data_IF_328306942175
#
_entry.id   IF_328306942175
#
_cell.length_a   1.000
_cell.length_b   1.000
_cell.length_c   1.000
_cell.angle_alpha   90.00
_cell.angle_beta   90.00
_cell.angle_gamma   90.00
#
_symmetry.space_group_name_H-M   'P 1'
#
loop_
_entity.id
_entity.type
_entity.pdbx_description
1 polymer ?
#
# COMPACT_ATOMS: atom_id res chain seq x y z
N UNK A 1 -27.18 20.36 17.56
CA UNK A 1 -27.03 20.90 15.86
C UNK A 1 -25.31 21.25 15.66
N UNK A 2 -24.74 20.37 15.04
CA UNK A 2 -22.94 20.82 15.06
C UNK A 2 -23.25 21.61 13.37
N UNK A 3 -22.34 22.70 13.36
CA UNK A 3 -22.51 23.52 12.19
C UNK A 3 -21.49 22.47 10.99
N UNK A 4 -22.27 22.54 9.92
CA UNK A 4 -21.63 22.34 8.95
C UNK A 4 -20.72 23.44 8.37
N UNK A 5 -19.09 23.26 9.24
CA UNK A 5 -18.07 24.54 8.54
C UNK A 5 -18.05 23.98 6.81
N UNK A 6 -18.57 24.57 6.41
CA UNK A 6 -18.24 24.62 4.58
C UNK A 6 -16.53 24.51 4.04
N UNK A 7 -16.57 23.23 3.85
CA UNK A 7 -15.16 22.73 3.27
C UNK A 7 -14.97 23.49 1.97
N UNK A 8 -15.17 25.28 1.63
CA UNK A 8 -14.99 26.12 0.93
C UNK A 8 -13.70 26.28 0.69
N UNK A 9 -12.85 25.01 -0.57
CA UNK A 9 -11.49 25.79 -1.07
C UNK A 9 -10.65 24.07 -1.30
N UNK A 10 -11.55 22.98 -0.77
CA UNK A 10 -10.80 21.60 -1.61
C UNK A 10 -11.77 21.00 -2.98
N UNK A 11 -11.22 20.47 -4.17
CA UNK A 11 -11.91 19.90 -4.93
C UNK A 11 -12.72 18.47 -4.04
N UNK A 12 -12.20 18.37 -3.45
CA UNK A 12 -13.11 16.86 -2.46
C UNK A 12 -13.32 17.09 -1.32
N UNK A 13 -14.24 16.00 -0.98
CA UNK A 13 -14.89 15.90 -0.07
C UNK A 13 -14.25 15.37 1.29
N UNK A 14 -13.22 16.54 2.11
CA UNK A 14 -12.34 15.84 2.64
C UNK A 14 -12.84 14.35 3.99
N UNK A 15 -13.72 15.07 4.61
CA UNK A 15 -14.18 13.89 4.87
C UNK A 15 -14.14 12.55 4.31
N UNK A 16 -14.71 12.50 3.57
CA UNK A 16 -14.99 10.99 2.42
C UNK A 16 -13.29 10.52 2.22
N UNK A 17 -12.38 11.70 1.65
CA UNK A 17 -10.99 10.61 1.53
C UNK A 17 -9.96 10.43 2.52
N UNK A 18 -10.23 11.18 4.15
CA UNK A 18 -9.88 10.50 5.11
C UNK A 18 -10.42 9.24 5.65
N UNK A 19 -11.79 9.02 5.20
CA UNK A 19 -12.12 7.70 5.69
C UNK A 19 -12.09 6.26 5.03
N UNK A 20 -11.72 7.16 3.58
CA UNK A 20 -10.85 5.92 2.31
C UNK A 20 -9.51 5.70 2.84
N UNK A 21 -8.66 6.74 3.31
CA UNK A 21 -7.19 6.39 3.45
C UNK A 21 -7.68 5.45 4.95
N UNK A 22 -8.33 5.64 5.96
CA UNK A 22 -8.10 4.99 7.59
C UNK A 22 -8.86 3.63 6.85
N UNK A 23 -9.54 3.46 5.71
CA UNK A 23 -10.06 2.32 5.45
C UNK A 23 -9.28 1.34 4.89
N UNK A 24 -8.32 1.69 4.18
CA UNK A 24 -7.07 1.30 3.70
C UNK A 24 -6.16 0.89 4.24
N UNK A 25 -5.84 1.62 5.53
CA UNK A 25 -4.61 1.28 6.93
C UNK A 25 -5.45 0.52 7.55
N UNK A 26 -6.36 0.18 7.83
CA UNK A 26 -7.15 -0.67 8.81
C UNK A 26 -6.95 -1.62 8.32
N UNK A 27 -7.19 -1.77 6.71
CA UNK A 27 -6.87 -2.82 5.77
C UNK A 27 -5.32 -4.24 5.75
N UNK A 28 -4.87 -2.75 5.84
CA UNK A 28 -3.59 -3.19 5.80
C UNK A 28 -2.98 -3.60 6.70
N UNK A 29 -2.92 -3.04 8.18
CA UNK A 29 -2.86 -3.29 9.45
C UNK A 29 -3.48 -4.96 9.51
N UNK A 30 -4.54 -5.53 9.23
CA UNK A 30 -4.48 -6.81 9.30
C UNK A 30 -3.68 -7.63 8.38
N UNK A 31 -3.34 -7.49 7.08
CA UNK A 31 -2.73 -7.89 6.16
C UNK A 31 -1.90 -8.13 6.60
N UNK A 32 -0.84 -7.04 7.36
CA UNK A 32 0.78 -7.02 7.52
C UNK A 32 0.71 -8.32 8.72
N UNK A 33 -0.12 -8.13 10.06
CA UNK A 33 -0.10 -9.67 10.34
C UNK A 33 0.07 -10.82 10.03
N UNK A 34 -0.49 -11.10 9.07
CA UNK A 34 -0.76 -12.19 8.31
C UNK A 34 0.64 -12.78 7.55
N UNK A 35 1.10 -11.47 6.87
CA UNK A 35 2.47 -11.36 6.01
C UNK A 35 3.80 -11.63 7.24
N UNK A 36 3.63 -10.96 8.33
CA UNK A 36 4.21 -11.67 9.64
C UNK A 36 4.42 -13.39 10.28
N UNK A 37 3.32 -13.14 9.94
CA UNK A 37 2.85 -14.56 10.44
C UNK A 37 3.71 -15.48 9.37
N UNK A 38 4.42 -15.09 8.30
CA UNK A 38 4.66 -16.06 7.30
C UNK A 38 3.53 -16.90 6.21
N UNK A 39 1.70 -15.76 6.49
CA UNK A 39 0.98 -16.70 5.95
C UNK A 39 0.77 -15.60 4.49
N UNK A 40 0.40 -16.60 3.28
CA UNK A 40 -0.40 -16.34 2.23
C UNK A 40 -1.49 -15.50 1.97
N UNK A 41 -1.82 -13.95 1.31
CA UNK A 41 -2.65 -13.60 1.32
C UNK A 41 -3.68 -14.18 0.36
N UNK A 42 -4.73 -14.35 0.57
CA UNK A 42 -6.08 -15.24 -0.27
C UNK A 42 -6.59 -13.92 -0.98
N UNK A 43 -7.09 -14.67 -1.79
CA UNK A 43 -8.03 -13.49 -1.99
C UNK A 43 -9.29 -13.33 -1.06
N UNK A 44 -9.58 -14.70 -0.90
CA UNK A 44 -10.78 -14.56 0.12
C UNK A 44 -11.01 -13.72 1.08
N UNK A 45 -9.52 -13.99 2.00
CA UNK A 45 -9.30 -12.97 3.00
C UNK A 45 -8.84 -11.80 2.55
N UNK A 46 -8.84 -11.25 1.96
CA UNK A 46 -8.58 -9.26 1.28
C UNK A 46 -9.55 -9.13 1.04
N UNK A 47 -10.51 -9.78 0.50
CA UNK A 47 -12.27 -9.67 0.18
C UNK A 47 -12.55 -9.53 1.70
N UNK A 48 -12.44 -10.66 2.55
CA UNK A 48 -13.42 -10.04 3.73
C UNK A 48 -12.76 -8.97 4.61
N UNK A 49 -11.91 -8.98 4.51
CA UNK A 49 -11.35 -7.68 5.47
C UNK A 49 -11.85 -6.34 4.80
N UNK A 50 -11.48 -5.89 3.23
CA UNK A 50 -11.84 -5.34 2.57
C UNK A 50 -13.26 -5.08 2.79
N UNK A 51 -14.14 -6.02 2.88
CA UNK A 51 -15.72 -5.85 3.16
C UNK A 51 -16.05 -5.37 4.63
N UNK A 52 -15.51 -5.51 5.69
CA UNK A 52 -15.08 -5.31 7.09
C UNK A 52 -15.00 -3.87 7.30
N UNK A 53 -13.61 -3.13 6.47
CA UNK A 53 -13.55 -2.10 7.08
C UNK A 53 -13.90 -0.41 5.56
N UNK A 54 -14.59 -1.00 4.59
CA UNK A 54 -15.11 -0.16 4.02
C UNK A 54 -16.81 -0.84 4.23
N UNK A 55 -16.98 -1.05 4.77
CA UNK A 55 -18.72 -1.37 5.48
C UNK A 55 -19.44 -1.77 4.16
N UNK A 56 -19.28 -2.61 2.95
CA UNK A 56 -19.95 -3.03 2.29
C UNK A 56 -19.09 -3.77 1.41
N UNK A 57 -19.59 -4.05 0.20
CA UNK A 57 -18.86 -5.31 -0.93
C UNK A 57 -18.53 -4.46 -2.03
N UNK A 58 -17.79 -4.93 -2.66
CA UNK A 58 -17.15 -4.82 -3.97
C UNK A 58 -18.30 -4.75 -5.16
N UNK A 59 -19.31 -5.28 -4.70
CA UNK A 59 -20.59 -5.79 -5.49
C UNK A 59 -21.76 -3.96 -5.86
N UNK A 60 -21.73 -3.66 -4.39
CA UNK A 60 -22.34 -2.38 -4.00
C UNK A 60 -21.53 -1.54 -4.14
N UNK A 61 -20.45 -1.13 -4.80
CA UNK A 61 -19.67 -0.58 -5.06
C UNK A 61 -18.93 0.18 -3.56
N UNK A 62 -18.72 -0.22 -2.76
CA UNK A 62 -18.21 0.46 -1.54
C UNK A 62 -16.83 0.28 -1.45
N UNK A 63 -16.21 -0.61 -2.39
CA UNK A 63 -14.68 -0.42 -2.67
C UNK A 63 -14.55 -1.32 -4.20
N UNK A 64 -13.37 -1.04 -4.99
CA UNK A 64 -12.57 -1.18 -5.96
C UNK A 64 -11.89 -2.45 -6.04
N UNK A 65 -11.49 -3.40 -6.78
CA UNK A 65 -10.20 -4.31 -6.62
C UNK A 65 -9.09 -3.35 -6.83
N UNK A 66 -8.75 -2.44 -6.80
CA UNK A 66 -7.51 -1.13 -6.82
C UNK A 66 -7.37 -0.95 -5.57
N UNK A 67 -8.23 -1.10 -4.77
CA UNK A 67 -8.60 -0.04 -3.44
C UNK A 67 -7.42 -1.13 -2.65
N UNK A 68 -7.94 -2.53 -2.88
CA UNK A 68 -7.01 -3.77 -2.26
C UNK A 68 -5.59 -3.95 -2.48
N UNK A 69 -5.25 -3.32 -3.46
CA UNK A 69 -4.10 -3.88 -4.47
C UNK A 69 -3.23 -2.49 -3.42
N UNK A 70 -3.94 -1.20 -3.09
CA UNK A 70 -3.19 -0.15 -2.53
C UNK A 70 -3.07 -0.71 -1.08
N UNK A 71 -3.93 -1.62 -0.55
CA UNK A 71 -3.74 -2.19 0.89
C UNK A 71 -2.78 -3.43 1.30
N UNK A 72 -2.65 -3.70 -0.10
CA UNK A 72 -1.63 -5.01 0.07
C UNK A 72 -0.18 -4.18 0.15
N UNK A 73 -0.25 -3.36 -0.80
CA UNK A 73 1.06 -2.60 -1.24
C UNK A 73 1.48 -2.44 0.59
N UNK A 74 0.17 -1.25 1.09
CA UNK A 74 0.77 -0.15 2.25
C UNK A 74 0.81 -1.65 3.87
N UNK A 75 0.59 -2.64 3.27
CA UNK A 75 0.66 -3.85 4.37
C UNK A 75 2.31 -4.32 4.39
N UNK A 76 2.97 -4.07 3.37
CA UNK A 76 4.23 -4.45 3.09
C UNK A 76 5.14 -3.25 3.40
N UNK A 77 4.38 -2.41 3.12
CA UNK A 77 5.14 -1.39 3.83
C UNK A 77 5.23 -1.26 5.42
N UNK A 78 4.03 -2.12 6.02
CA UNK A 78 4.24 -1.22 7.61
C UNK A 78 4.71 -2.63 8.37
N UNK A 79 4.77 -4.16 6.95
CA UNK A 79 5.65 -4.93 7.22
C UNK A 79 7.18 -4.55 7.86
N UNK A 80 7.57 -3.99 6.87
CA UNK A 80 9.48 -3.86 6.64
C UNK A 80 9.31 -2.77 7.60
N UNK A 81 8.49 -1.53 8.34
CA UNK A 81 8.52 -1.64 9.08
C UNK A 81 8.67 -1.41 10.55
N UNK A 82 8.32 -2.81 10.64
CA UNK A 82 8.03 -3.38 11.88
C UNK A 82 9.19 -4.21 11.94
N UNK A 83 9.51 -5.44 10.87
CA UNK A 83 11.14 -5.83 10.48
C UNK A 83 11.97 -5.92 10.35
N UNK A 84 12.15 -4.52 9.68
CA UNK A 84 13.10 -3.91 9.42
C UNK A 84 13.69 -4.69 8.10
N UNK A 85 15.05 -4.23 7.26
CA UNK A 85 15.59 -5.04 6.15
C UNK A 85 16.12 -6.33 6.48
N UNK A 86 15.39 -7.44 5.71
CA UNK A 86 16.43 -8.64 6.29
C UNK A 86 18.09 -9.13 5.76
N UNK A 87 18.64 -10.32 6.51
CA UNK A 87 19.86 -10.26 6.17
C UNK A 87 20.26 -10.86 4.82
N UNK A 88 19.22 -11.20 3.72
CA UNK A 88 19.49 -11.77 2.62
C UNK A 88 18.35 -10.89 1.83
N UNK A 89 17.95 -9.39 1.45
CA UNK A 89 17.12 -8.62 1.43
C UNK A 89 16.73 -8.94 -0.04
N UNK A 90 17.19 -9.44 -1.10
CA UNK A 90 16.73 -9.82 -2.11
C UNK A 90 15.80 -11.44 -2.33
N UNK A 91 16.22 -12.22 -2.27
CA UNK A 91 15.83 -13.35 -1.75
C UNK A 91 14.41 -13.50 -0.46
N UNK A 92 14.43 -12.91 0.27
CA UNK A 92 13.41 -12.81 0.59
C UNK A 92 12.09 -11.91 0.45
N UNK A 93 12.86 -10.33 0.20
CA UNK A 93 11.10 -10.10 -0.52
C UNK A 93 10.52 -10.32 -1.49
N UNK A 94 11.61 -11.24 -2.35
CA UNK A 94 10.95 -11.75 -3.54
C UNK A 94 9.71 -12.98 -2.41
N UNK A 95 10.44 -13.61 -2.09
CA UNK A 95 9.69 -14.53 -0.95
C UNK A 95 8.04 -13.97 -0.58
N UNK A 96 8.35 -12.98 0.45
CA UNK A 96 7.38 -11.94 0.69
C UNK A 96 6.62 -11.72 -0.40
N UNK A 97 7.00 -11.06 -1.82
CA UNK A 97 6.29 -10.58 -2.61
C UNK A 97 5.51 -11.87 -2.95
N UNK A 98 5.57 -12.72 -2.97
CA UNK A 98 5.13 -14.13 -3.28
C UNK A 98 4.24 -14.82 -2.82
N UNK A 99 3.92 -14.26 -1.35
CA UNK A 99 3.15 -14.92 -0.35
C UNK A 99 1.25 -13.62 -0.57
N UNK A 100 1.61 -12.65 -1.89
CA UNK A 100 0.69 -11.27 -2.14
C UNK A 100 -0.14 -11.99 -3.45
N UNK A 101 -1.27 -11.57 -3.95
CA UNK A 101 -1.72 -12.04 -4.71
C UNK A 101 -1.41 -10.99 -6.05
N UNK A 102 -1.54 -11.89 -7.71
CA UNK A 102 -0.80 -11.21 -8.23
C UNK A 102 -1.77 -9.53 -8.80
N UNK A 103 -1.48 -8.59 -8.99
CA UNK A 103 -2.10 -7.37 -9.74
C UNK A 103 -2.74 -7.21 -10.75
N UNK A 104 -3.54 -8.54 -11.25
CA UNK A 104 -3.81 -9.05 -12.78
C UNK A 104 -5.20 -8.06 -13.06
N UNK A 105 -5.96 -7.69 -12.40
CA UNK A 105 -6.94 -6.58 -12.80
C UNK A 105 -6.64 -4.83 -13.04
N UNK A 106 -6.38 -4.26 -14.58
CA UNK A 106 -6.20 -3.45 -14.65
C UNK A 106 -7.84 -2.34 -14.57
N UNK A 107 -8.15 -1.30 -14.75
CA UNK A 107 -9.15 -0.39 -14.65
C UNK A 107 -8.69 0.77 -16.52
N UNK A 108 -9.62 0.61 -16.56
CA UNK A 108 -9.35 1.79 -17.97
C UNK A 108 -8.42 2.59 -17.31
N UNK A 109 -9.05 3.37 -16.52
CA UNK A 109 -8.37 4.25 -16.28
C UNK A 109 -6.38 4.46 -15.81
N UNK A 110 -5.98 3.11 -14.97
CA UNK A 110 -4.84 2.48 -14.65
C UNK A 110 -4.32 2.47 -16.12
N UNK A 111 -4.57 1.99 -17.12
CA UNK A 111 -4.43 1.84 -18.57
C UNK A 111 -3.71 3.01 -19.19
N UNK A 112 -4.62 3.92 -19.05
CA UNK A 112 -4.73 5.13 -19.51
C UNK A 112 -3.50 6.13 -18.76
N UNK A 113 -3.14 6.24 -17.76
CA UNK A 113 -2.66 6.51 -17.02
C UNK A 113 -1.20 6.10 -16.55
N UNK A 114 -0.98 4.81 -17.32
CA UNK A 114 0.09 3.89 -16.85
C UNK A 114 0.38 3.87 -15.45
N UNK A 115 -0.66 3.39 -14.76
CA UNK A 115 -0.40 3.16 -13.29
C UNK A 115 0.00 1.81 -12.98
N UNK A 116 1.49 1.90 -12.86
CA UNK A 116 2.18 0.55 -12.39
C UNK A 116 2.58 0.63 -10.94
N UNK A 117 2.41 -0.42 -10.27
CA UNK A 117 3.28 -0.45 -9.17
C UNK A 117 4.51 -1.02 -9.06
N UNK A 118 5.33 -0.46 -8.34
CA UNK A 118 6.72 -0.80 -7.81
C UNK A 118 7.05 -2.10 -7.01
N UNK A 119 7.53 -3.00 -7.78
CA UNK A 119 7.78 -4.21 -7.08
C UNK A 119 8.56 -4.26 -5.83
N UNK A 120 8.37 -5.09 -4.75
CA UNK A 120 8.87 -4.80 -3.74
C UNK A 120 10.47 -5.40 -4.15
N UNK A 121 11.22 -6.34 -4.99
CA UNK A 121 12.33 -6.21 -4.78
C UNK A 121 13.39 -5.54 -5.71
N UNK A 122 12.35 -4.53 -6.62
CA UNK A 122 12.83 -3.83 -7.57
C UNK A 122 13.04 -2.12 -6.78
N UNK A 123 12.18 -2.17 -5.79
CA UNK A 123 12.29 -0.64 -4.80
C UNK A 123 13.49 -0.87 -4.25
N UNK A 124 13.76 -2.13 -3.30
CA UNK A 124 15.21 -2.39 -2.74
C UNK A 124 16.49 -1.81 -3.64
N UNK A 125 16.38 -2.57 -4.85
CA UNK A 125 17.73 -1.92 -5.83
C UNK A 125 17.52 -0.93 -6.43
N UNK A 126 16.58 0.05 -6.23
CA UNK A 126 16.46 1.34 -6.28
C UNK A 126 17.40 1.82 -5.42
N UNK A 127 16.96 1.65 -4.32
CA UNK A 127 17.41 2.25 -2.92
C UNK A 127 19.13 2.05 -3.14
N UNK A 128 19.68 0.43 -3.11
CA UNK A 128 21.05 0.23 -3.52
C UNK A 128 21.67 1.19 -4.62
N UNK A 129 21.11 1.16 -5.78
CA UNK A 129 21.63 1.84 -6.97
C UNK A 129 21.74 3.26 -6.63
N UNK A 130 20.45 4.45 -5.79
CA UNK A 130 20.99 5.69 -5.21
C UNK A 130 22.00 5.48 -4.39
N UNK A 131 22.89 4.62 -3.32
CA UNK A 131 23.41 4.51 -2.40
C UNK A 131 23.22 5.41 -1.43
N UNK A 132 21.84 5.56 -1.29
CA UNK A 132 20.97 6.51 -0.44
C UNK A 132 22.02 5.47 1.28
N UNK A 133 21.87 6.88 2.21
CA UNK A 133 22.68 6.93 3.32
C UNK A 133 21.95 8.01 4.49
N UNK A 134 22.13 7.81 5.66
CA UNK A 134 21.30 8.65 6.62
C UNK A 134 21.55 10.05 6.33
N UNK A 135 22.44 10.39 5.21
CA UNK A 135 22.65 12.06 5.92
C UNK A 135 22.34 12.20 4.39
N UNK A 136 21.29 12.24 3.48
CA UNK A 136 20.54 12.36 2.28
C UNK A 136 19.27 12.47 2.27
N UNK A 137 18.38 13.65 1.79
CA UNK A 137 17.02 14.23 1.83
C UNK A 137 16.88 13.66 0.51
N UNK A 138 15.58 12.51 0.88
CA UNK A 138 14.98 11.91 0.12
C UNK A 138 13.78 12.47 -0.49
N UNK A 139 13.80 12.69 -1.86
CA UNK A 139 12.19 13.16 -2.31
C UNK A 139 11.76 12.04 -3.45
N UNK A 140 10.56 11.53 -3.48
CA UNK A 140 9.84 11.15 -4.16
C UNK A 140 8.90 11.31 -4.37
N UNK A 141 8.46 11.96 -5.54
CA UNK A 141 7.25 13.13 -5.54
C UNK A 141 6.00 12.03 -6.60
N UNK A 142 7.01 11.32 -6.66
CA UNK A 142 5.38 10.15 -8.07
C UNK A 142 5.39 9.30 -6.70
N UNK A 143 5.28 9.31 -5.51
CA UNK A 143 5.33 8.12 -4.70
C UNK A 143 4.42 6.83 -4.41
N UNK A 144 2.99 7.21 -5.19
CA UNK A 144 1.71 5.96 -4.97
C UNK A 144 1.81 6.01 -3.45
N UNK A 145 2.28 4.23 -3.35
CA UNK A 145 2.19 4.42 -1.69
C UNK A 145 3.11 4.40 -0.71
N UNK A 146 4.33 5.03 -1.53
CA UNK A 146 5.54 5.35 -1.27
C UNK A 146 7.03 4.42 -0.51
N UNK A 147 6.62 3.39 -1.69
CA UNK A 147 7.81 1.98 -1.31
C UNK A 147 8.87 2.29 -1.50
N UNK A 148 9.32 2.88 -2.29
CA UNK A 148 10.98 3.34 -2.83
C UNK A 148 11.39 4.72 -1.32
N UNK A 149 10.63 5.45 -1.02
CA UNK A 149 10.27 6.22 0.14
C UNK A 149 10.87 5.31 1.04
N UNK A 150 10.20 4.50 1.17
CA UNK A 150 10.47 3.27 2.65
C UNK A 150 11.28 2.55 2.84
N UNK A 151 11.76 1.65 1.50
CA UNK A 151 13.78 1.85 1.21
C UNK A 151 14.94 2.67 1.48
N UNK A 152 14.36 3.55 0.69
CA UNK A 152 15.27 4.94 1.39
C UNK A 152 15.61 5.27 2.81
N UNK A 153 14.43 4.97 3.89
CA UNK A 153 14.03 5.16 5.29
C UNK A 153 14.76 4.47 6.36
N UNK A 154 14.76 3.01 5.29
CA UNK A 154 15.76 1.94 5.77
C UNK A 154 16.91 1.87 5.68
N UNK A 155 17.81 2.63 4.74
CA UNK A 155 19.29 2.41 3.96
C UNK A 155 19.53 3.82 5.06
N UNK A 156 18.71 4.78 5.56
CA UNK A 156 19.48 5.80 6.21
C UNK A 156 17.60 6.38 7.11
#
# INVERSE_FOLDING_TARGET
MVSFFATQGCLFDLQTVLDYGQSVVSVAQELAKLLIGNRPLSTKTIQSQMNRYFNGTAANGAWQWKDSYEAVEVALILYLRQKGLPENPLEQLQLLESLCPTHTRRTEEQIQLQQFSTPLPLAYLVALAGQISGNDLILEPSAGTGIIAQFGKLQG
#
